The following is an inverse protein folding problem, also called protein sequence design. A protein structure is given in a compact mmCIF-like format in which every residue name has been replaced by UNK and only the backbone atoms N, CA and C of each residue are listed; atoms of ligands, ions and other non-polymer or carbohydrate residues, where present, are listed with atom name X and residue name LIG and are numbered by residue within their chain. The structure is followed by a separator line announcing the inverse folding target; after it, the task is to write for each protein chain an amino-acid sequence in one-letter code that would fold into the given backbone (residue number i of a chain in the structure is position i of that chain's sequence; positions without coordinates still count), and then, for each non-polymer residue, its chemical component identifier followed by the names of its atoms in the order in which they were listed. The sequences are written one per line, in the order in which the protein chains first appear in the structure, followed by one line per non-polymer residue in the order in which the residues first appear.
data_IF_187901825609
#
_entry.id   IF_187901825609
#
_cell.length_a   1.000
_cell.length_b   1.000
_cell.length_c   1.000
_cell.angle_alpha   90.00
_cell.angle_beta   90.00
_cell.angle_gamma   90.00
#
_symmetry.space_group_name_H-M   'P 1'
#
loop_
_entity.id
_entity.type
_entity.pdbx_description
1 polymer ?
#
# COMPACT_ATOMS: atom_id res chain seq x y z
N UNK A 1 35.70 23.00 -23.24
CA UNK A 1 34.51 23.94 -22.80
C UNK A 1 33.06 22.83 -23.67
N UNK A 2 32.62 22.31 -22.72
CA UNK A 2 31.89 21.58 -22.92
C UNK A 2 30.79 21.40 -21.64
N UNK A 3 30.57 22.44 -20.82
CA UNK A 3 29.51 22.20 -20.06
C UNK A 3 28.01 22.96 -19.97
N UNK A 4 27.64 23.51 -20.95
CA UNK A 4 25.92 23.24 -20.60
C UNK A 4 25.43 22.59 -21.27
N UNK A 5 25.28 21.98 -21.80
CA UNK A 5 24.98 20.59 -22.53
C UNK A 5 24.52 19.53 -21.48
N UNK A 6 26.08 19.38 -20.75
CA UNK A 6 26.12 17.73 -19.49
C UNK A 6 25.16 18.40 -18.36
N UNK A 7 25.57 19.44 -18.03
CA UNK A 7 24.60 20.12 -17.37
C UNK A 7 23.04 19.71 -17.34
N UNK A 8 22.48 20.02 -18.34
CA UNK A 8 21.08 20.05 -19.19
C UNK A 8 20.52 18.59 -19.45
N UNK A 9 21.14 17.89 -19.97
CA UNK A 9 21.19 16.16 -19.73
C UNK A 9 21.02 15.46 -18.35
N UNK A 10 21.85 16.46 -17.13
CA UNK A 10 21.87 15.76 -15.74
C UNK A 10 20.06 15.78 -15.48
N UNK A 11 19.92 17.91 -15.73
CA UNK A 11 19.11 18.36 -14.80
C UNK A 11 17.65 17.37 -15.47
N UNK A 12 17.73 17.31 -16.56
CA UNK A 12 16.18 16.23 -17.39
C UNK A 12 16.42 14.46 -16.93
N UNK A 13 17.47 14.46 -16.74
CA UNK A 13 17.35 13.01 -16.05
C UNK A 13 17.08 12.67 -14.27
N UNK A 14 17.17 13.70 -13.75
CA UNK A 14 16.96 14.07 -12.23
C UNK A 14 15.28 14.28 -12.01
N UNK A 15 14.79 14.82 -13.27
CA UNK A 15 13.55 15.60 -13.30
C UNK A 15 12.88 14.10 -13.85
N UNK A 16 12.99 13.18 -14.49
CA UNK A 16 12.73 11.99 -14.99
C UNK A 16 12.73 11.16 -13.74
N UNK A 17 13.52 10.98 -12.99
CA UNK A 17 13.48 10.44 -11.78
C UNK A 17 12.48 10.89 -10.68
N UNK A 18 12.43 12.65 -10.50
CA UNK A 18 11.05 13.08 -9.80
C UNK A 18 9.73 12.31 -9.95
N UNK A 19 9.85 12.85 -11.31
CA UNK A 19 8.78 12.18 -12.16
C UNK A 19 8.18 10.70 -11.72
N UNK A 20 9.24 9.98 -12.11
CA UNK A 20 9.19 8.59 -11.55
C UNK A 20 8.62 8.27 -10.17
N UNK A 21 9.25 9.24 -9.25
CA UNK A 21 9.40 8.72 -8.13
C UNK A 21 7.46 9.24 -7.70
N UNK A 22 7.47 10.63 -8.07
CA UNK A 22 5.85 10.77 -8.30
C UNK A 22 4.35 10.43 -8.79
N UNK A 23 4.92 9.61 -9.81
CA UNK A 23 3.96 8.71 -10.45
C UNK A 23 3.62 7.61 -9.71
N UNK A 24 5.01 6.84 -9.06
CA UNK A 24 5.01 5.25 -7.92
C UNK A 24 4.08 5.79 -6.78
N UNK A 25 3.68 7.13 -6.60
CA UNK A 25 3.82 7.51 -5.06
C UNK A 25 1.87 7.69 -5.39
N UNK A 26 2.23 8.38 -6.88
CA UNK A 26 0.44 8.53 -6.88
C UNK A 26 -0.42 7.33 -7.24
N UNK A 27 0.01 6.23 -8.10
CA UNK A 27 -0.36 4.98 -8.16
C UNK A 27 -0.66 4.23 -7.05
N UNK A 28 0.77 4.19 -5.84
CA UNK A 28 0.38 3.42 -4.74
C UNK A 28 -0.63 3.77 -3.74
N UNK A 29 -0.79 5.47 -4.02
CA UNK A 29 -2.20 6.02 -3.18
C UNK A 29 -3.39 4.97 -3.59
N UNK A 30 -3.29 5.84 -5.41
CA UNK A 30 -4.61 4.67 -5.89
C UNK A 30 -4.86 3.67 -5.67
N UNK A 31 -3.90 2.72 -5.76
CA UNK A 31 -4.43 0.93 -5.71
C UNK A 31 -4.55 0.79 -4.00
N UNK A 32 -4.19 2.13 -2.70
CA UNK A 32 -4.67 2.23 -1.82
C UNK A 32 -5.86 2.59 -1.63
N UNK A 33 -6.44 3.64 -1.64
CA UNK A 33 -7.65 3.67 -1.73
C UNK A 33 -8.66 2.89 -2.25
N UNK A 34 -8.44 2.55 -3.64
CA UNK A 34 -9.53 1.71 -4.37
C UNK A 34 -9.59 0.23 -3.41
N UNK A 35 -8.66 -0.52 -3.04
CA UNK A 35 -8.11 -1.62 -2.37
C UNK A 35 -8.76 -1.63 -0.27
N UNK A 36 -8.79 0.00 -0.13
CA UNK A 36 -9.75 0.49 1.06
C UNK A 36 -11.24 0.39 0.91
N UNK A 37 -11.73 0.78 -0.26
CA UNK A 37 -13.16 0.88 -0.55
C UNK A 37 -13.73 -0.71 -1.09
N UNK A 38 -12.95 -1.35 -1.63
CA UNK A 38 -13.26 -2.70 -1.59
C UNK A 38 -13.40 -3.20 -0.67
N UNK A 39 -12.47 -3.21 0.44
CA UNK A 39 -12.18 -4.43 1.82
C UNK A 39 -13.58 -3.77 2.27
N UNK A 40 -13.90 -2.29 2.26
CA UNK A 40 -15.40 -1.88 3.11
C UNK A 40 -16.30 -2.50 2.71
N UNK A 41 -16.68 -2.19 1.57
CA UNK A 41 -17.93 -2.48 0.98
C UNK A 41 -17.55 -4.26 1.48
N UNK A 42 -16.59 -5.32 0.93
CA UNK A 42 -16.64 -6.53 1.42
C UNK A 42 -17.68 -6.35 3.01
N UNK A 43 -16.90 -6.15 3.83
CA UNK A 43 -16.98 -6.07 5.05
C UNK A 43 -18.37 -5.56 5.45
N UNK A 44 -18.81 -4.61 5.00
CA UNK A 44 -19.99 -3.73 5.07
C UNK A 44 -21.23 -4.67 4.60
N UNK A 45 -20.86 -5.70 3.43
CA UNK A 45 -22.04 -6.37 2.58
C UNK A 45 -22.06 -7.35 3.62
N UNK A 46 -21.16 -8.47 4.24
CA UNK A 46 -20.96 -9.43 5.29
C UNK A 46 -21.79 -8.49 7.08
N UNK A 47 -22.05 -7.29 7.04
CA UNK A 47 -22.78 -6.75 8.57
C UNK A 47 -23.84 -6.45 7.68
N UNK A 48 -24.38 -6.34 6.95
CA UNK A 48 -25.59 -5.71 6.20
C UNK A 48 -26.80 -7.03 6.18
N UNK A 49 -26.28 -8.61 5.36
CA UNK A 49 -26.55 -9.66 5.35
C UNK A 49 -25.89 -10.48 6.00
N UNK A 50 -26.14 -10.71 7.05
CA UNK A 50 -25.72 -12.00 8.08
C UNK A 50 -26.45 -13.05 7.72
N UNK A 51 -27.93 -13.03 6.91
CA UNK A 51 -28.75 -13.94 6.95
C UNK A 51 -28.69 -14.60 5.45
N UNK A 52 -28.38 -13.60 4.16
CA UNK A 52 -28.40 -14.49 2.99
C UNK A 52 -27.31 -14.74 3.11
N UNK A 53 -26.23 -14.85 3.72
CA UNK A 53 -24.79 -15.37 3.69
C UNK A 53 -24.85 -16.57 4.84
N UNK A 54 -25.93 -16.50 5.67
CA UNK A 54 -26.16 -17.26 6.84
C UNK A 54 -26.77 -18.94 6.09
N UNK A 55 -28.26 -18.69 4.87
CA UNK A 55 -28.35 -20.17 4.21
C UNK A 55 -27.12 -20.85 3.60
N UNK A 56 -26.17 -20.54 3.32
CA UNK A 56 -24.59 -21.21 2.63
C UNK A 56 -24.20 -21.09 3.51
N UNK A 57 -23.76 -21.72 4.57
CA UNK A 57 -22.14 -22.28 5.62
C UNK A 57 -20.96 -21.88 4.64
N UNK A 58 -20.76 -22.51 3.20
CA UNK A 58 -19.41 -22.18 2.49
C UNK A 58 -19.73 -20.81 2.06
N UNK A 59 -20.60 -20.02 1.50
CA UNK A 59 -20.50 -19.26 1.05
C UNK A 59 -19.87 -18.03 1.78
N UNK A 60 -20.23 -17.90 2.91
CA UNK A 60 -19.66 -17.26 3.59
C UNK A 60 -18.19 -17.09 3.98
N UNK A 61 -17.79 -18.47 4.28
CA UNK A 61 -16.42 -18.93 4.00
C UNK A 61 -16.14 -18.13 3.11
N UNK A 62 -16.35 -18.32 1.76
CA UNK A 62 -15.90 -18.20 0.36
C UNK A 62 -15.60 -16.75 0.34
N UNK A 63 -16.95 -16.15 0.88
CA UNK A 63 -16.79 -14.39 0.66
C UNK A 63 -15.41 -13.64 2.18
N UNK A 64 -14.99 -14.29 2.89
CA UNK A 64 -14.57 -13.64 4.21
C UNK A 64 -12.93 -14.43 3.60
N UNK A 65 -12.92 -15.69 2.84
CA UNK A 65 -11.37 -16.12 2.23
C UNK A 65 -11.32 -15.19 1.32
N UNK A 66 -12.25 -14.58 0.15
CA UNK A 66 -11.95 -13.15 -0.98
C UNK A 66 -11.11 -12.53 -0.12
N UNK A 67 -12.12 -12.06 0.79
CA UNK A 67 -11.77 -10.77 1.42
C UNK A 67 -10.23 -10.74 1.74
N UNK A 68 -9.78 -11.50 2.87
CA UNK A 68 -8.51 -12.15 3.19
C UNK A 68 -7.43 -12.27 1.96
N UNK A 69 -7.74 -12.84 1.01
CA UNK A 69 -7.13 -12.78 -0.10
C UNK A 69 -6.70 -11.73 -0.69
N UNK A 70 -7.39 -10.90 -0.98
CA UNK A 70 -7.61 -9.57 -1.29
C UNK A 70 -6.60 -8.52 -1.00
N UNK A 71 -6.67 -8.55 0.72
CA UNK A 71 -6.01 -8.27 1.50
C UNK A 71 -4.35 -8.54 1.77
N UNK A 72 -4.44 -9.57 1.77
CA UNK A 72 -3.11 -10.10 1.63
C UNK A 72 -1.99 -9.63 0.16
N UNK A 73 -2.82 -9.88 -0.92
CA UNK A 73 -2.55 -8.91 -2.13
C UNK A 73 -1.94 -7.77 -1.93
N UNK A 74 -2.89 -7.25 -1.28
CA UNK A 74 -3.13 -5.66 -0.95
C UNK A 74 -1.64 -5.18 -0.26
N UNK A 75 -1.52 -5.96 1.04
CA UNK A 75 -0.25 -6.30 1.77
C UNK A 75 0.94 -6.07 1.21
N UNK A 76 0.97 -6.90 0.56
CA UNK A 76 2.18 -7.38 -0.55
C UNK A 76 2.14 -6.05 -1.55
N UNK A 77 2.01 -6.22 -2.34
CA UNK A 77 1.91 -4.50 -3.19
C UNK A 77 2.20 -3.46 -1.93
N UNK A 78 1.44 -3.22 -1.23
CA UNK A 78 2.07 -2.22 -0.34
C UNK A 78 3.77 -1.97 -0.01
N UNK A 79 3.86 -3.17 0.40
CA UNK A 79 5.20 -3.25 0.82
C UNK A 79 6.30 -3.27 -0.18
N UNK A 80 5.64 -3.92 -1.39
CA UNK A 80 6.77 -3.87 -2.72
C UNK A 80 7.33 -2.64 -3.41
N UNK A 81 5.54 -2.00 -3.02
CA UNK A 81 5.70 -0.54 -3.75
C UNK A 81 6.77 0.55 -2.91
N UNK A 82 6.47 0.19 -1.80
CA UNK A 82 7.30 1.14 -0.62
C UNK A 82 8.79 0.97 -0.88
N UNK A 83 9.05 -0.68 -1.06
CA UNK A 83 10.74 -0.74 -1.33
C UNK A 83 10.95 0.00 -2.60
N UNK A 84 10.33 -0.40 -3.39
CA UNK A 84 10.86 0.16 -4.49
C UNK A 84 10.95 1.87 -4.65
N UNK A 85 9.79 2.57 -4.43
CA UNK A 85 9.97 3.81 -3.85
C UNK A 85 11.17 4.46 -3.11
N UNK A 86 11.30 3.89 -2.19
CA UNK A 86 12.83 3.82 -1.24
C UNK A 86 13.78 3.97 -1.71
N UNK A 87 14.05 2.60 -3.02
CA UNK A 87 15.44 2.61 -3.73
C UNK A 87 15.49 3.92 -4.38
N UNK A 88 14.32 4.32 -5.26
CA UNK A 88 14.60 5.42 -5.92
C UNK A 88 14.98 6.43 -5.64
N UNK A 89 13.85 6.76 -4.12
CA UNK A 89 14.50 8.15 -3.71
C UNK A 89 16.11 8.11 -2.75
N UNK A 90 16.54 6.79 -2.93
CA UNK A 90 17.72 6.64 -2.31
C UNK A 90 18.73 6.93 -3.79
N UNK A 91 18.44 6.40 -5.07
CA UNK A 91 19.31 6.82 -5.94
C UNK A 91 18.95 8.50 -6.62
N UNK A 92 17.86 9.22 -6.34
CA UNK A 92 17.76 10.49 -6.51
C UNK A 92 18.51 11.26 -5.51
N UNK A 93 18.42 10.79 -4.11
CA UNK A 93 19.13 11.30 -3.35
C UNK A 93 20.70 11.20 -3.39
N UNK A 94 21.73 10.01 -3.33
CA UNK A 94 22.71 10.33 -3.89
C UNK A 94 23.36 11.17 -5.46
N UNK A 95 22.29 11.15 -6.33
CA UNK A 95 22.57 11.73 -7.41
C UNK A 95 22.57 13.12 -7.40
N UNK A 96 21.51 13.64 -6.70
CA UNK A 96 21.64 15.53 -6.86
C UNK A 96 23.09 15.50 -5.05
N UNK A 97 23.31 15.09 -4.51
CA UNK A 97 24.47 14.67 -3.57
C UNK A 97 25.62 14.84 -4.58
N UNK A 98 26.35 14.32 -5.52
CA UNK A 98 27.29 14.42 -6.56
C UNK A 98 26.84 15.52 -7.69
N UNK A 99 25.82 15.56 -8.30
CA UNK A 99 26.10 16.81 -9.37
C UNK A 99 25.40 17.70 -9.00
N UNK A 100 24.32 18.50 -7.92
CA UNK A 100 23.39 19.45 -7.72
C UNK A 100 23.76 19.75 -6.15
N UNK A 101 24.66 20.07 -5.35
CA UNK A 101 25.12 20.53 -4.10
C UNK A 101 24.53 21.44 -3.44
N UNK A 102 24.43 22.57 -4.61
CA UNK A 102 23.90 23.86 -4.50
C UNK A 102 22.04 23.82 -4.38
N UNK A 103 21.70 22.82 -4.38
CA UNK A 103 20.44 22.76 -4.37
C UNK A 103 19.86 22.15 -3.29
N UNK A 104 18.77 22.47 -2.40
CA UNK A 104 17.89 21.71 -1.38
C UNK A 104 17.37 20.23 -1.83
N UNK A 105 17.80 19.28 -1.48
CA UNK A 105 17.61 18.30 -2.11
C UNK A 105 16.22 17.58 -0.95
N UNK A 106 15.06 17.52 -1.70
CA UNK A 106 14.36 16.84 -0.58
C UNK A 106 14.42 15.26 -0.12
N UNK A 107 15.06 14.44 -0.70
CA UNK A 107 15.37 13.19 -0.59
C UNK A 107 16.33 12.93 -0.33
N UNK A 108 17.40 13.58 0.59
CA UNK A 108 18.40 13.61 1.76
C UNK A 108 17.85 14.47 2.89
N UNK A 109 16.52 15.23 2.96
CA UNK A 109 16.49 15.81 4.35
C UNK A 109 15.50 13.98 5.13
N UNK A 110 16.04 14.08 6.24
CA UNK A 110 15.64 13.45 7.26
C UNK A 110 14.22 13.37 7.37
N UNK A 111 13.59 14.87 7.83
CA UNK A 111 12.35 14.93 8.03
C UNK A 111 11.27 14.38 6.96
N UNK A 112 11.46 14.63 5.80
CA UNK A 112 11.14 13.64 4.23
C UNK A 112 10.79 12.29 4.78
N UNK A 113 12.18 11.68 4.78
CA UNK A 113 12.23 10.38 5.42
C UNK A 113 11.29 9.83 6.10
N UNK A 114 11.27 10.70 7.81
CA UNK A 114 10.31 10.67 8.86
C UNK A 114 8.91 10.29 8.50
N UNK A 115 8.45 11.53 8.05
CA UNK A 115 7.38 11.51 7.38
C UNK A 115 6.59 10.39 6.59
N UNK A 116 7.46 10.06 5.17
CA UNK A 116 7.25 8.87 4.64
C UNK A 116 7.12 7.31 5.76
N UNK A 117 7.97 7.35 6.67
CA UNK A 117 7.97 5.74 7.00
C UNK A 117 6.57 6.38 8.51
N UNK A 118 6.20 7.08 8.53
CA UNK A 118 4.30 7.21 9.31
C UNK A 118 3.85 6.94 8.05
N UNK A 119 3.33 7.65 7.12
CA UNK A 119 2.54 7.17 5.93
C UNK A 119 2.51 5.92 5.74
N UNK A 120 3.82 5.77 5.62
CA UNK A 120 3.69 4.01 5.10
C UNK A 120 3.27 2.95 6.56
N UNK A 121 3.56 2.94 7.64
CA UNK A 121 3.12 2.56 8.80
C UNK A 121 1.42 2.73 9.03
N UNK A 122 0.93 3.97 8.83
CA UNK A 122 -0.70 3.69 8.65
C UNK A 122 -1.38 3.06 7.89
N UNK A 123 -0.66 3.26 6.47
CA UNK A 123 -1.34 2.59 5.47
C UNK A 123 -1.75 0.79 6.02
N UNK A 124 -0.22 0.33 6.24
CA UNK A 124 0.14 -1.10 6.55
C UNK A 124 -1.03 -1.16 8.02
N UNK A 125 -0.88 -0.51 9.17
CA UNK A 125 -1.75 -0.45 10.09
C UNK A 125 -3.27 -0.87 9.24
N UNK A 126 -3.96 0.38 8.66
CA UNK A 126 -5.15 -0.06 8.06
C UNK A 126 -5.64 -1.38 7.17
N UNK A 127 -4.22 -1.98 6.82
CA UNK A 127 -4.35 -3.12 5.92
C UNK A 127 -4.57 -4.32 7.25
N UNK A 128 -3.61 -4.14 8.04
CA UNK A 128 -3.74 -4.92 9.00
C UNK A 128 -5.21 -5.13 10.24
N UNK A 129 -5.63 -3.76 10.24
CA UNK A 129 -7.23 -4.04 10.47
C UNK A 129 -8.18 -5.10 9.67
N UNK A 130 -8.29 -4.83 8.55
CA UNK A 130 -8.98 -5.72 7.44
C UNK A 130 -8.53 -7.21 7.88
N UNK A 131 -7.43 -7.78 7.19
CA UNK A 131 -6.81 -8.68 7.77
C UNK A 131 -7.69 -9.58 9.22
N UNK A 132 -7.28 -8.46 10.58
CA UNK A 132 -7.78 -8.95 11.80
C UNK A 132 -8.96 -9.37 11.54
N UNK A 133 -10.22 -8.70 10.96
CA UNK A 133 -11.74 -8.51 10.75
C UNK A 133 -12.03 -9.81 10.01
N UNK A 134 -11.16 -10.07 9.51
CA UNK A 134 -11.51 -11.35 7.94
C UNK A 134 -11.05 -12.51 8.76
N UNK A 135 -10.07 -12.51 9.49
CA UNK A 135 -9.90 -13.78 10.52
C UNK A 135 -10.84 -13.72 11.88
N UNK A 136 -11.21 -12.76 12.09
CA UNK A 136 -12.18 -12.58 13.47
C UNK A 136 -13.56 -13.01 13.09
N UNK A 137 -14.05 -12.67 12.03
CA UNK A 137 -15.05 -13.24 11.20
C UNK A 137 -14.87 -14.89 10.82
N UNK A 138 -14.09 -15.16 10.30
CA UNK A 138 -13.54 -16.47 10.06
C UNK A 138 -13.81 -17.20 11.10
N UNK A 139 -13.23 -16.62 12.36
CA UNK A 139 -12.93 -17.79 13.12
C UNK A 139 -14.15 -17.51 14.30
N UNK A 140 -15.09 -16.41 14.13
CA UNK A 140 -16.52 -16.45 14.52
C UNK A 140 -17.46 -17.83 14.35
N UNK A 141 -17.46 -17.57 12.61
CA UNK A 141 -17.87 -18.45 12.24
C UNK A 141 -17.82 -19.84 12.13
N UNK A 142 -16.65 -19.96 12.17
CA UNK A 142 -15.91 -21.58 12.62
C UNK A 142 -16.48 -21.82 13.75
N UNK A 143 -16.74 -21.07 15.06
CA UNK A 143 -16.96 -21.62 16.58
C UNK A 143 -18.35 -22.16 16.47
N UNK A 144 -19.30 -20.93 15.97
CA UNK A 144 -20.86 -20.89 15.96
C UNK A 144 -21.22 -22.62 15.17
N UNK A 145 -20.54 -22.73 13.79
CA UNK A 145 -20.25 -23.66 13.11
C UNK A 145 -20.47 -25.29 13.76
N UNK A 146 -19.57 -25.37 14.85
CA UNK A 146 -19.51 -26.63 15.49
C UNK A 146 -20.06 -26.45 16.85
N UNK A 147 -20.85 -25.79 17.54
CA UNK A 147 -22.18 -25.60 18.46
C UNK A 147 -23.11 -26.10 17.88
N UNK A 148 -24.03 -26.44 16.71
CA UNK A 148 -24.90 -26.98 16.09
C UNK A 148 -24.27 -28.48 15.02
N UNK A 149 -23.26 -29.04 15.61
CA UNK A 149 -22.85 -30.44 15.56
C UNK A 149 -23.31 -31.56 16.71
N UNK A 150 -24.21 -32.45 16.62
CA UNK A 150 -25.03 -33.07 17.83
C UNK A 150 -23.63 -34.41 17.93
#
# INVERSE_FOLDING_TARGET
MREPADLSDKATLFQAYVDLINSERETIWARHNALLVANSLIVGALALSPTALGASRWAGFAVIGAGLLISTAWLLITIHGWLMMRRHAEIAGTFTAEHFQHLPNPFADLTYRRSGLWIHGLALAVIGIFIAIYLGLGLGRALSGLELTP
#
